data_IF_433905887214
#
_entry.id   IF_433905887214
#
_cell.length_a   1.000
_cell.length_b   1.000
_cell.length_c   1.000
_cell.angle_alpha   90.00
_cell.angle_beta   90.00
_cell.angle_gamma   90.00
#
_symmetry.space_group_name_H-M   'P 1'
#
loop_
_entity.id
_entity.type
_entity.pdbx_description
1 polymer ?
#
# COMPACT_ATOMS: atom_id res chain seq x y z
N UNK A 1 6.93 -17.29 -1.54
CA UNK A 1 7.71 -17.13 -0.34
C UNK A 1 7.54 -17.45 0.85
N UNK A 2 8.16 -19.06 1.36
CA UNK A 2 7.70 -19.49 2.78
C UNK A 2 7.96 -18.80 3.81
N UNK A 3 7.52 -19.04 5.13
CA UNK A 3 7.72 -18.02 6.07
C UNK A 3 9.38 -18.02 6.38
N UNK A 4 9.70 -18.91 5.98
CA UNK A 4 11.37 -19.16 6.39
C UNK A 4 12.11 -18.17 5.72
N UNK A 5 11.69 -18.20 4.39
CA UNK A 5 12.36 -16.88 3.73
C UNK A 5 12.07 -15.62 3.81
N UNK A 6 10.89 -15.07 4.64
CA UNK A 6 10.37 -13.82 4.99
C UNK A 6 11.39 -13.74 5.59
N UNK A 7 11.67 -14.48 7.13
CA UNK A 7 12.27 -14.67 8.39
C UNK A 7 13.76 -14.15 7.59
N UNK A 8 13.68 -14.66 6.92
CA UNK A 8 15.44 -15.30 6.37
C UNK A 8 15.97 -13.17 6.14
N UNK A 9 14.97 -13.02 4.98
CA UNK A 9 15.02 -12.03 4.74
C UNK A 9 15.25 -10.81 5.87
N UNK A 10 14.40 -10.97 6.84
CA UNK A 10 14.19 -9.83 7.53
C UNK A 10 15.48 -10.37 8.48
N UNK A 11 16.27 -11.06 9.06
CA UNK A 11 17.19 -11.39 9.60
C UNK A 11 18.48 -10.98 8.83
N UNK A 12 18.49 -10.79 7.28
CA UNK A 12 19.14 -10.53 6.50
C UNK A 12 18.73 -8.21 6.77
N UNK A 13 17.91 -7.51 7.08
CA UNK A 13 17.59 -6.55 6.79
C UNK A 13 18.01 -6.47 8.67
N UNK A 14 17.70 -6.99 9.42
CA UNK A 14 18.51 -6.99 11.07
C UNK A 14 19.68 -6.72 10.98
N UNK A 15 20.89 -7.87 10.13
CA UNK A 15 22.02 -7.29 10.57
C UNK A 15 22.50 -6.01 10.06
N UNK A 16 21.87 -5.43 9.23
CA UNK A 16 22.24 -4.32 8.20
C UNK A 16 21.83 -3.18 9.28
N UNK A 17 20.78 -3.50 9.53
CA UNK A 17 20.28 -2.06 11.26
C UNK A 17 21.37 -2.54 12.24
N UNK A 18 21.59 -3.29 12.69
CA UNK A 18 23.13 -3.67 13.68
C UNK A 18 23.95 -2.85 13.47
N UNK A 19 24.55 -3.68 12.35
CA UNK A 19 25.92 -2.81 11.41
C UNK A 19 25.91 -1.33 11.64
N UNK A 20 24.84 -0.88 10.92
CA UNK A 20 24.85 0.84 10.82
C UNK A 20 24.36 1.11 12.39
N UNK A 21 23.84 0.25 13.17
CA UNK A 21 23.77 1.08 14.93
C UNK A 21 25.40 1.05 15.31
N UNK A 22 26.10 0.02 14.98
CA UNK A 22 27.51 0.07 15.04
C UNK A 22 28.48 0.92 14.44
N UNK A 23 28.13 1.49 13.24
CA UNK A 23 28.85 2.78 12.74
C UNK A 23 28.74 3.59 12.78
N UNK A 24 27.56 4.08 13.32
CA UNK A 24 27.01 5.33 14.05
C UNK A 24 26.92 5.09 15.58
N UNK A 25 27.41 4.39 16.53
CA UNK A 25 27.57 4.71 18.02
C UNK A 25 28.81 5.43 18.18
N UNK A 26 29.43 5.51 17.64
CA UNK A 26 30.55 6.63 17.74
C UNK A 26 31.17 8.16 17.61
N UNK A 27 28.89 8.28 17.56
CA UNK A 27 29.03 9.57 17.37
C UNK A 27 27.48 9.89 18.46
N UNK A 28 28.11 10.84 19.64
CA UNK A 28 27.66 11.60 20.62
C UNK A 28 26.56 12.10 21.10
N UNK A 29 26.06 10.95 22.31
CA UNK A 29 24.98 11.71 23.44
C UNK A 29 25.04 13.17 23.37
N UNK A 30 24.02 13.90 23.14
CA UNK A 30 23.27 15.05 23.62
C UNK A 30 21.80 15.53 23.51
N UNK A 31 21.44 15.38 24.23
CA UNK A 31 19.71 15.41 24.19
C UNK A 31 19.39 17.14 23.75
N UNK A 32 17.93 17.03 22.87
CA UNK A 32 16.73 17.80 23.21
C UNK A 32 15.76 17.40 22.38
N UNK A 33 14.31 17.56 23.18
CA UNK A 33 13.32 17.49 22.88
C UNK A 33 13.03 18.64 22.23
N UNK A 34 13.00 18.69 20.70
CA UNK A 34 12.51 19.78 19.70
C UNK A 34 12.16 19.48 18.29
N UNK A 35 11.06 19.66 18.31
CA UNK A 35 10.66 19.89 16.81
C UNK A 35 11.24 19.64 15.22
N UNK A 36 10.55 18.09 14.66
CA UNK A 36 10.91 17.43 13.72
C UNK A 36 11.03 18.20 12.83
N UNK A 37 12.51 18.67 12.05
CA UNK A 37 12.85 18.73 11.11
C UNK A 37 12.75 18.37 10.35
N UNK A 38 12.69 17.99 9.39
CA UNK A 38 12.70 16.46 8.29
C UNK A 38 13.58 15.81 7.45
N UNK A 39 15.07 17.02 7.70
CA UNK A 39 16.06 16.31 7.14
C UNK A 39 17.12 15.56 8.05
N UNK A 40 17.11 15.01 9.32
CA UNK A 40 17.74 14.29 9.83
C UNK A 40 17.44 13.04 9.85
N UNK A 41 16.33 12.58 9.94
CA UNK A 41 15.07 11.21 10.55
C UNK A 41 15.15 10.36 9.25
N UNK A 42 15.42 10.57 7.74
CA UNK A 42 15.34 9.93 7.02
C UNK A 42 15.71 8.94 6.61
N UNK A 43 17.20 9.11 7.02
CA UNK A 43 18.24 8.14 6.72
C UNK A 43 18.35 6.41 7.53
N UNK A 44 17.48 6.75 8.26
CA UNK A 44 17.20 5.53 9.55
C UNK A 44 15.97 5.30 9.12
N UNK A 45 14.99 5.70 9.03
CA UNK A 45 13.48 5.36 8.32
C UNK A 45 13.29 4.44 7.42
N UNK A 46 11.95 3.54 7.02
CA UNK A 46 12.32 2.85 6.00
C UNK A 46 10.66 3.53 6.06
N UNK A 47 10.59 3.22 4.22
CA UNK A 47 8.99 3.00 3.37
C UNK A 47 8.63 1.88 2.91
N UNK A 48 6.99 1.53 3.02
CA UNK A 48 6.28 0.34 2.85
C UNK A 48 6.10 0.32 1.81
N UNK A 49 6.35 -0.22 0.21
CA UNK A 49 5.45 -0.52 -1.02
C UNK A 49 4.61 -1.22 -1.05
N UNK A 50 3.26 -1.46 -1.12
CA UNK A 50 2.24 -2.51 -1.57
C UNK A 50 2.21 -2.48 -2.93
N UNK A 51 1.84 -3.39 -3.11
CA UNK A 51 1.33 -3.47 -5.29
C UNK A 51 -0.06 -4.00 -4.86
N UNK A 52 -0.58 -3.66 -6.16
CA UNK A 52 -1.94 -4.25 -6.22
C UNK A 52 -1.97 -5.87 -6.87
N UNK A 53 -3.30 -6.19 -6.79
CA UNK A 53 -3.87 -7.87 -7.31
C UNK A 53 -4.69 -8.44 -6.14
N UNK A 54 -5.73 -7.22 -6.03
CA UNK A 54 -7.07 -8.02 -5.50
C UNK A 54 -6.67 -8.70 -4.22
N UNK A 55 -7.48 -10.06 -3.93
CA UNK A 55 -7.80 -10.84 -2.67
C UNK A 55 -6.15 -11.22 -2.53
N UNK A 56 -5.10 -11.63 -3.30
CA UNK A 56 -4.01 -11.94 -3.31
C UNK A 56 -3.02 -10.88 -1.89
N UNK A 57 -3.95 -9.51 -1.47
CA UNK A 57 -3.12 -8.41 -0.20
C UNK A 57 -3.47 -9.16 0.95
N UNK A 58 -3.94 -10.51 0.77
CA UNK A 58 -3.91 -11.13 2.15
C UNK A 58 -2.55 -11.38 2.60
N UNK A 59 -1.24 -11.75 1.18
CA UNK A 59 -0.29 -12.07 1.34
C UNK A 59 0.28 -11.03 2.38
N UNK A 60 0.37 -9.68 1.74
CA UNK A 60 1.24 -8.33 2.39
C UNK A 60 0.47 -8.33 3.75
N UNK A 61 -0.64 -8.74 4.75
CA UNK A 61 -0.49 -9.09 5.93
C UNK A 61 -0.03 -10.59 6.38
N UNK A 62 0.29 -11.17 6.12
CA UNK A 62 1.58 -11.95 6.60
C UNK A 62 2.88 -11.37 6.41
N UNK A 63 3.12 -10.58 5.82
CA UNK A 63 4.59 -9.59 5.58
C UNK A 63 4.46 -8.00 6.46
N UNK A 64 3.75 -7.34 6.19
CA UNK A 64 2.98 -6.58 7.51
C UNK A 64 3.33 -7.45 9.31
N UNK A 65 2.52 -8.63 9.68
CA UNK A 65 2.90 -8.75 10.60
C UNK A 65 4.42 -9.59 11.00
N UNK A 66 4.91 -10.12 10.15
CA UNK A 66 6.56 -10.72 10.17
C UNK A 66 7.46 -9.28 10.22
N UNK A 67 7.35 -8.10 9.75
CA UNK A 67 7.74 -6.37 9.40
C UNK A 67 7.35 -5.82 10.91
N UNK A 68 6.35 -6.02 11.86
CA UNK A 68 6.18 -5.70 12.89
C UNK A 68 6.51 -6.62 14.13
N UNK A 69 6.43 -8.23 14.13
CA UNK A 69 7.33 -8.93 14.80
C UNK A 69 8.61 -8.40 14.90
N UNK A 70 9.44 -8.35 14.17
CA UNK A 70 11.15 -7.77 14.09
C UNK A 70 10.99 -6.00 14.37
N UNK A 71 10.00 -5.48 14.86
CA UNK A 71 10.41 -3.81 14.95
C UNK A 71 10.13 -3.42 13.82
N UNK A 72 10.54 -3.57 12.59
CA UNK A 72 11.20 -3.18 11.50
C UNK A 72 9.86 -1.97 11.08
N UNK A 73 8.38 -2.02 11.41
CA UNK A 73 7.37 -1.52 11.42
C UNK A 73 6.86 0.14 12.33
N UNK A 74 8.20 0.16 13.57
CA UNK A 74 8.27 1.34 14.01
C UNK A 74 9.06 2.18 13.19
N UNK A 75 9.55 2.28 12.69
CA UNK A 75 10.83 2.98 11.77
C UNK A 75 10.25 3.49 10.38
N UNK A 76 8.58 2.41 9.80
CA UNK A 76 8.42 2.88 8.45
C UNK A 76 7.07 4.52 8.72
N UNK A 77 7.68 5.62 8.55
CA UNK A 77 7.49 6.55 8.25
C UNK A 77 6.37 7.08 6.79
N UNK A 78 6.50 5.87 5.90
CA UNK A 78 5.43 5.90 4.85
C UNK A 78 5.22 4.90 4.00
N UNK A 79 3.65 4.75 3.74
CA UNK A 79 3.55 3.78 2.66
C UNK A 79 2.67 4.18 1.53
N UNK A 80 3.34 3.49 0.66
CA UNK A 80 2.94 3.76 -0.94
C UNK A 80 1.93 2.36 -1.02
N UNK A 81 1.03 2.96 -2.17
CA UNK A 81 0.01 1.42 -2.53
C UNK A 81 -1.12 1.18 -3.76
N UNK A 82 -0.71 0.30 -4.47
CA UNK A 82 -1.69 0.58 -5.69
C UNK A 82 -3.34 -0.57 -5.55
N UNK A 83 -4.68 -0.20 -5.74
CA UNK A 83 -5.62 -1.06 -5.30
C UNK A 83 -5.86 -1.60 -3.95
N UNK A 84 -5.56 -2.67 -4.24
CA UNK A 84 -5.29 -3.78 -2.65
C UNK A 84 -4.31 -3.06 -2.02
N UNK A 85 -3.44 -2.96 -2.58
CA UNK A 85 -2.42 -2.30 -1.73
C UNK A 85 -2.18 -0.88 -1.34
N UNK A 86 -3.14 -0.06 -1.59
CA UNK A 86 -3.58 1.26 -0.99
C UNK A 86 -4.66 1.00 0.44
N UNK A 87 -5.64 0.25 -0.06
CA UNK A 87 -6.41 -0.27 1.23
C UNK A 87 -5.44 -0.73 1.97
N UNK A 88 -4.63 -1.70 2.06
CA UNK A 88 -3.35 -2.39 3.01
C UNK A 88 -2.79 -1.04 3.57
N UNK A 89 -2.39 -0.46 2.58
CA UNK A 89 -1.36 0.88 2.98
C UNK A 89 -2.64 1.90 4.34
N UNK A 90 -4.15 1.97 4.01
CA UNK A 90 -4.45 2.75 5.32
C UNK A 90 -4.88 1.91 6.47
N UNK A 91 -4.80 0.43 6.03
CA UNK A 91 -5.33 -0.62 7.13
C UNK A 91 -3.77 -0.47 8.00
N UNK A 92 -2.54 -0.86 7.40
CA UNK A 92 -1.43 -1.21 8.52
C UNK A 92 -1.06 0.51 8.60
N UNK A 93 -1.13 1.70 8.39
CA UNK A 93 -0.62 2.93 9.01
C UNK A 93 -1.67 3.02 9.98
N UNK A 94 -2.76 2.28 10.42
CA UNK A 94 -3.75 2.73 11.43
C UNK A 94 -3.72 2.10 12.36
N UNK A 95 -3.44 0.97 12.37
CA UNK A 95 -4.00 -0.63 13.12
C UNK A 95 -2.93 -1.61 13.35
N UNK A 96 -2.42 -2.29 14.22
CA UNK A 96 -1.79 -3.51 14.31
C UNK A 96 -2.11 -4.61 13.63
N UNK A 97 -0.97 -5.30 13.44
CA UNK A 97 -1.03 -6.56 12.54
C UNK A 97 -2.49 -7.35 13.27
N UNK A 98 -3.07 -7.85 14.31
CA UNK A 98 -4.03 -8.39 14.66
C UNK A 98 -5.31 -7.61 14.59
N UNK A 99 -6.09 -6.18 14.45
CA UNK A 99 -6.57 -5.82 14.25
C UNK A 99 -6.63 -5.74 12.28
N UNK A 100 -5.57 -5.34 11.14
CA UNK A 100 -5.82 -5.57 10.53
C UNK A 100 -6.05 -7.04 10.11
N UNK A 101 -5.96 -8.21 10.77
CA UNK A 101 -6.21 -9.34 10.26
C UNK A 101 -8.05 -9.62 10.67
N UNK A 102 -7.89 -9.00 11.57
CA UNK A 102 -10.02 -9.50 11.58
C UNK A 102 -10.19 -8.27 11.21
N UNK A 103 -9.80 -7.15 10.13
CA UNK A 103 -10.18 -6.61 9.27
C UNK A 103 -10.40 -7.19 7.80
N UNK A 104 -9.11 -8.28 8.00
CA UNK A 104 -9.12 -8.88 6.37
C UNK A 104 -10.01 -10.64 6.30
N UNK A 105 -10.23 -10.68 7.80
CA UNK A 105 -11.39 -11.85 8.36
C UNK A 105 -13.03 -11.24 7.92
N UNK A 106 -12.91 -9.79 7.54
CA UNK A 106 -14.61 -10.12 7.35
C UNK A 106 -14.91 -9.27 5.38
N UNK A 107 -13.38 -9.06 4.78
CA UNK A 107 -13.36 -9.71 3.21
C UNK A 107 -13.83 -10.24 3.12
N UNK A 108 -15.01 -10.52 2.27
CA UNK A 108 -15.47 -12.26 1.77
C UNK A 108 -15.81 -11.67 0.07
N UNK A 109 -15.95 -12.20 -0.56
CA UNK A 109 -16.51 -12.11 -1.96
C UNK A 109 -17.45 -10.98 -2.44
N UNK A 110 -18.45 -11.17 -1.34
CA UNK A 110 -19.77 -10.22 -1.43
C UNK A 110 -18.84 -8.53 -0.79
N UNK A 111 -17.94 -8.62 -0.48
CA UNK A 111 -17.55 -7.54 0.42
C UNK A 111 -17.08 -6.75 -1.20
N UNK A 112 -16.50 -7.36 -2.18
CA UNK A 112 -15.86 -7.04 -3.52
C UNK A 112 -16.51 -7.06 -4.87
N UNK A 113 -17.62 -8.01 -4.93
CA UNK A 113 -18.06 -8.36 -5.58
C UNK A 113 -20.08 -8.02 -4.94
N UNK A 114 -19.82 -6.90 -4.73
CA UNK A 114 -21.04 -6.17 -4.60
C UNK A 114 -21.77 -6.07 -5.57
N UNK A 115 -22.76 -6.78 -6.42
CA UNK A 115 -23.50 -6.23 -7.24
C UNK A 115 -24.99 -5.76 -7.36
N UNK A 116 -24.92 -4.15 -7.58
CA UNK A 116 -25.98 -3.68 -7.48
C UNK A 116 -26.67 -3.57 -8.67
N UNK A 117 -28.08 -4.21 -8.44
CA UNK A 117 -28.97 -4.31 -9.69
C UNK A 117 -29.65 -2.82 -10.73
N UNK A 118 -28.96 -1.84 -9.88
CA UNK A 118 -29.30 -0.60 -10.47
C UNK A 118 -28.61 -0.08 -11.20
N UNK A 119 -27.24 -0.54 -10.70
CA UNK A 119 -25.91 -0.39 -11.98
C UNK A 119 -26.14 -0.74 -13.21
N UNK A 120 -26.65 -1.88 -12.89
CA UNK A 120 -26.36 -3.07 -14.09
C UNK A 120 -27.71 -2.57 -15.38
N UNK A 121 -28.71 -1.55 -14.96
CA UNK A 121 -29.57 -0.81 -15.95
C UNK A 121 -29.03 0.64 -16.25
N UNK A 122 -28.01 0.74 -15.80
CA UNK A 122 -27.60 2.41 -16.26
C UNK A 122 -26.61 1.73 -17.38
N UNK A 123 -26.23 2.93 -18.55
CA UNK A 123 -25.57 3.32 -19.66
C UNK A 123 -23.90 3.48 -18.93
N UNK A 124 -23.69 3.64 -17.50
CA UNK A 124 -22.33 3.51 -17.21
C UNK A 124 -21.80 2.04 -16.97
N UNK A 125 -20.55 2.30 -17.43
CA UNK A 125 -19.33 1.22 -16.97
C UNK A 125 -19.37 0.72 -15.86
N UNK A 126 -19.88 0.19 -15.31
CA UNK A 126 -19.52 -0.65 -13.99
C UNK A 126 -20.82 -1.48 -13.02
N UNK A 127 -20.86 -2.27 -13.18
CA UNK A 127 -22.16 -3.09 -12.33
C UNK A 127 -21.90 -3.04 -10.62
N UNK A 128 -20.72 -3.03 -9.98
CA UNK A 128 -20.21 -3.38 -8.97
C UNK A 128 -20.00 -2.08 -7.70
N UNK A 129 -20.70 -2.19 -7.10
CA UNK A 129 -21.09 -1.20 -5.61
C UNK A 129 -19.52 -1.50 -5.18
N UNK A 130 -19.18 -0.23 -4.12
CA UNK A 130 -18.45 -0.36 -3.47
C UNK A 130 -18.65 0.01 -2.03
N UNK A 131 -20.17 -0.26 -1.26
CA UNK A 131 -20.33 0.11 0.10
C UNK A 131 -20.05 -1.27 0.55
N UNK A 132 -19.91 -2.11 1.09
CA UNK A 132 -19.35 -2.75 1.69
C UNK A 132 -17.89 -2.58 2.18
N UNK A 133 -16.98 -2.10 1.25
CA UNK A 133 -15.62 -2.28 0.94
C UNK A 133 -15.23 -0.79 1.94
N UNK A 134 -16.50 0.27 1.60
CA UNK A 134 -16.15 1.97 2.50
C UNK A 134 -16.67 1.20 3.86
N UNK A 135 -17.70 0.36 3.91
CA UNK A 135 -18.00 0.21 5.21
C UNK A 135 -17.27 -0.44 6.41
N UNK A 136 -16.43 -1.29 5.30
CA UNK A 136 -15.42 -1.96 6.00
C UNK A 136 -14.11 -0.83 6.57
N UNK A 137 -13.61 -0.08 5.54
CA UNK A 137 -12.83 0.54 5.73
C UNK A 137 -13.33 1.96 7.23
N UNK A 138 -14.53 2.16 7.13
CA UNK A 138 -15.15 3.14 8.08
C UNK A 138 -15.15 2.81 9.12
N UNK A 139 -14.85 1.14 9.15
CA UNK A 139 -14.69 0.37 10.74
C UNK A 139 -13.42 -0.09 11.53
N UNK A 140 -12.21 0.56 10.79
CA UNK A 140 -10.95 -0.36 10.47
C UNK A 140 -9.91 1.09 10.48
N UNK A 141 -10.43 1.66 9.69
CA UNK A 141 -9.32 2.47 9.29
C UNK A 141 -9.58 4.53 10.18
N UNK A 142 -8.27 4.78 10.71
CA UNK A 142 -8.68 6.04 11.35
C UNK A 142 -7.88 6.83 10.91
N UNK A 143 -9.19 7.63 10.03
CA UNK A 143 -9.01 9.04 8.96
C UNK A 143 -8.00 9.76 9.52
N UNK A 144 -7.90 10.52 11.12
CA UNK A 144 -7.44 11.19 11.65
C UNK A 144 -5.81 11.01 11.63
N UNK A 145 -5.62 9.86 11.92
CA UNK A 145 -3.80 9.28 11.60
C UNK A 145 -3.20 9.23 10.26
N UNK A 146 -4.75 9.28 9.42
CA UNK A 146 -4.04 9.38 8.20
C UNK A 146 -3.94 10.81 7.48
N UNK A 147 -4.62 11.98 7.98
CA UNK A 147 -4.75 13.41 7.61
C UNK A 147 -3.54 13.96 8.55
N UNK A 148 -3.27 13.48 9.83
CA UNK A 148 -2.19 13.76 10.29
C UNK A 148 -0.69 13.62 10.17
N UNK A 149 -0.54 12.49 8.74
CA UNK A 149 0.38 12.35 8.23
C UNK A 149 1.50 11.64 9.32
N UNK A 150 1.11 10.91 10.56
CA UNK A 150 2.30 10.28 11.35
C UNK A 150 2.98 8.93 10.51
N UNK A 151 1.94 8.56 9.44
CA UNK A 151 2.97 7.72 8.46
C UNK A 151 2.21 8.32 7.36
N UNK A 152 3.37 8.73 6.00
CA UNK A 152 2.94 9.09 5.35
C UNK A 152 1.67 7.78 4.02
N UNK A 153 0.63 8.39 3.61
CA UNK A 153 0.33 7.38 3.03
C UNK A 153 0.19 7.98 1.41
N UNK A 154 0.41 7.24 0.72
CA UNK A 154 0.24 7.28 -0.61
C UNK A 154 -0.51 6.01 -1.70
N UNK A 155 -1.93 6.84 -2.56
CA UNK A 155 -2.55 5.83 -3.30
C UNK A 155 -2.18 5.88 -4.64
N UNK A 156 -1.81 5.43 -5.54
CA UNK A 156 -1.66 5.26 -6.97
C UNK A 156 -2.79 5.32 -7.41
N UNK A 157 -3.33 6.47 -8.31
CA UNK A 157 -4.60 6.57 -9.39
C UNK A 157 -4.26 6.31 -10.74
N UNK A 158 -4.76 5.96 -11.84
CA UNK A 158 -4.61 6.45 -13.22
C UNK A 158 -6.16 7.42 -13.93
N UNK A 159 -5.71 8.06 -14.30
CA UNK A 159 -6.45 8.71 -15.21
C UNK A 159 -6.99 8.19 -16.35
N UNK A 160 -8.76 8.02 -15.99
CA UNK A 160 -9.45 7.02 -17.27
C UNK A 160 -9.36 7.63 -18.45
N UNK A 161 -9.29 8.81 -18.76
CA UNK A 161 -9.17 8.94 -20.70
C UNK A 161 -8.02 9.32 -21.17
N UNK A 162 -6.99 8.68 -20.44
CA UNK A 162 -5.78 8.97 -21.63
C UNK A 162 -5.80 7.94 -22.60
N UNK A 163 -5.46 9.01 -23.76
CA UNK A 163 -4.90 8.54 -24.46
C UNK A 163 -3.50 8.10 -24.49
N UNK A 164 -3.38 6.65 -25.28
CA UNK A 164 -1.91 6.32 -25.18
C UNK A 164 -1.23 5.78 -23.49
N UNK A 165 -0.04 6.12 -23.66
CA UNK A 165 0.44 5.34 -22.21
C UNK A 165 -0.39 5.89 -20.86
N UNK A 166 -0.92 5.42 -20.13
CA UNK A 166 -1.20 5.64 -18.97
C UNK A 166 -0.18 5.80 -18.12
N UNK A 167 -0.17 7.41 -17.20
CA UNK A 167 1.00 7.69 -16.12
C UNK A 167 -0.13 7.31 -15.06
N UNK A 168 0.57 6.96 -13.71
CA UNK A 168 0.44 6.83 -12.50
C UNK A 168 0.26 8.38 -11.85
N UNK A 169 -1.00 8.92 -11.26
CA UNK A 169 -0.72 10.02 -10.25
C UNK A 169 -0.55 9.44 -8.82
N UNK A 170 0.24 9.68 -7.97
CA UNK A 170 0.68 9.32 -6.60
C UNK A 170 -0.18 10.60 -5.64
N UNK A 171 -1.07 9.78 -5.14
CA UNK A 171 -1.96 11.25 -4.01
C UNK A 171 -1.50 10.80 -2.67
N UNK A 172 -0.73 12.00 -1.84
CA UNK A 172 -0.66 12.12 -0.92
C UNK A 172 -1.77 12.28 -0.04
N UNK A 173 -1.93 11.37 1.47
CA UNK A 173 -3.47 11.16 1.86
C UNK A 173 -3.19 12.13 2.92
N UNK A 174 -1.86 12.90 3.55
CA UNK A 174 -1.56 13.52 4.29
C UNK A 174 -2.79 14.91 4.47
N UNK A 175 -3.45 15.34 5.53
CA UNK A 175 -4.01 16.82 5.43
C UNK A 175 -5.57 16.64 4.84
N UNK A 176 -5.80 15.51 4.03
CA UNK A 176 -7.21 14.84 3.82
C UNK A 176 -8.41 14.54 4.50
N UNK A 177 -9.34 14.90 3.97
CA UNK A 177 -10.32 14.38 5.26
C UNK A 177 -10.83 13.16 5.24
N UNK A 178 -11.99 12.78 5.69
CA UNK A 178 -12.30 11.30 5.63
C UNK A 178 -13.04 10.85 4.17
N UNK A 179 -13.85 12.11 3.57
CA UNK A 179 -14.40 11.93 2.03
C UNK A 179 -13.32 11.69 1.09
N UNK A 180 -12.51 12.41 1.33
CA UNK A 180 -11.23 12.87 0.48
C UNK A 180 -10.31 11.26 -0.05
N UNK A 181 -9.84 11.31 1.28
CA UNK A 181 -9.01 9.38 1.55
C UNK A 181 -9.88 8.58 1.05
N UNK A 182 -11.25 7.90 1.52
CA UNK A 182 -11.83 7.21 0.77
C UNK A 182 -11.84 7.41 -0.88
N UNK A 183 -12.43 8.62 -1.28
CA UNK A 183 -12.49 8.76 -2.70
C UNK A 183 -11.70 8.43 -3.75
N UNK A 184 -10.11 8.64 -2.70
CA UNK A 184 -8.63 8.69 -3.50
C UNK A 184 -8.38 6.88 -3.30
N UNK A 185 -8.69 6.18 -2.04
CA UNK A 185 -8.15 5.06 -2.16
C UNK A 185 -9.27 3.91 -2.95
N UNK A 186 -10.52 4.16 -2.99
CA UNK A 186 -11.75 4.10 -4.14
C UNK A 186 -11.34 4.23 -5.38
N UNK A 187 -11.03 5.03 -5.86
CA UNK A 187 -10.16 5.41 -7.32
C UNK A 187 -8.74 4.49 -7.50
N UNK A 188 -7.92 4.36 -6.37
CA UNK A 188 -7.00 3.43 -6.55
C UNK A 188 -7.37 2.13 -7.00
N UNK A 189 -8.37 1.27 -6.32
CA UNK A 189 -9.16 -0.09 -6.17
C UNK A 189 -10.18 -0.22 -7.38
N UNK A 190 -10.33 1.12 -8.70
CA UNK A 190 -11.40 1.20 -8.99
C UNK A 190 -10.90 0.09 -10.89
N UNK A 191 -11.56 -1.33 -10.75
CA UNK A 191 -10.76 -1.90 -11.73
C UNK A 191 -12.25 -1.47 -13.21
N UNK A 192 -11.66 -1.13 -13.94
CA UNK A 192 -12.39 -0.12 -15.14
C UNK A 192 -13.72 -1.96 -15.40
N UNK A 193 -14.41 -1.62 -15.87
CA UNK A 193 -16.24 -2.60 -16.32
C UNK A 193 -16.51 -3.55 -15.08
N UNK A 194 -15.65 -3.69 -14.00
CA UNK A 194 -16.65 -3.88 -12.64
C UNK A 194 -16.83 -2.63 -11.99
N UNK A 195 -16.30 -1.62 -11.78
CA UNK A 195 -16.77 -0.43 -10.98
C UNK A 195 -16.70 0.75 -12.07
N UNK A 196 -17.54 2.23 -11.60
CA UNK A 196 -17.71 2.55 -11.98
C UNK A 196 -16.28 3.65 -11.84
N UNK A 197 -15.96 4.69 -12.42
CA UNK A 197 -14.96 5.34 -12.44
C UNK A 197 -14.67 6.88 -11.31
N UNK A 198 -14.41 7.07 -10.95
CA UNK A 198 -14.12 7.58 -9.58
C UNK A 198 -13.50 9.25 -9.83
N UNK A 199 -14.89 9.93 -9.62
CA UNK A 199 -14.58 11.34 -10.02
C UNK A 199 -13.88 12.12 -8.90
N UNK A 200 -12.58 12.58 -9.36
CA UNK A 200 -11.24 12.96 -8.17
C UNK A 200 -10.97 14.61 -8.85
N UNK A 201 -11.11 15.98 -8.09
CA UNK A 201 -10.40 17.44 -8.83
C UNK A 201 -11.05 17.21 -10.21
N UNK A 202 -12.47 16.84 -10.53
CA UNK A 202 -12.70 17.74 -11.92
C UNK A 202 -12.45 16.15 -12.90
N UNK A 203 -11.52 15.18 -12.81
CA UNK A 203 -11.37 14.06 -13.73
C UNK A 203 -11.97 12.83 -13.13
N UNK A 204 -11.61 11.65 -14.03
CA UNK A 204 -12.35 10.63 -13.96
C UNK A 204 -10.85 9.92 -13.71
N UNK A 205 -10.88 8.91 -12.75
CA UNK A 205 -10.04 7.75 -12.65
C UNK A 205 -10.44 6.25 -12.11
N UNK A 206 -9.48 5.47 -12.68
CA UNK A 206 -9.13 3.92 -12.48
C UNK A 206 -8.36 3.26 -11.90
N UNK A 207 -8.22 2.21 -11.37
CA UNK A 207 -7.03 1.79 -10.90
C UNK A 207 -5.97 1.92 -11.17
N UNK A 208 -5.10 1.96 -10.20
CA UNK A 208 -3.38 2.48 -10.40
C UNK A 208 -2.56 1.53 -10.86
N UNK A 209 -3.27 0.56 -10.87
CA UNK A 209 -1.94 -1.18 -11.01
C UNK A 209 -2.23 -0.75 -13.02
N UNK A 210 -3.30 -0.18 -13.36
CA UNK A 210 -3.06 0.27 -15.12
C UNK A 210 -2.15 0.88 -15.52
N UNK A 211 -1.21 1.79 -14.76
CA UNK A 211 -0.31 2.76 -15.15
C UNK A 211 1.03 2.40 -14.01
N UNK A 212 1.20 1.97 -12.51
CA UNK A 212 2.18 1.40 -12.23
C UNK A 212 1.92 0.60 -10.71
N UNK A 213 2.01 -0.60 -11.08
CA UNK A 213 1.32 -1.87 -9.71
C UNK A 213 1.51 -1.83 -8.53
N UNK A 214 3.16 -1.13 -8.85
CA UNK A 214 4.22 -1.15 -7.52
C UNK A 214 4.92 0.20 -7.41
N UNK A 215 4.14 0.72 -6.79
CA UNK A 215 4.49 1.86 -6.60
C UNK A 215 5.45 2.75 -5.72
N UNK A 216 6.83 2.42 -6.31
CA UNK A 216 8.43 2.78 -5.74
C UNK A 216 8.45 4.21 -5.78
N UNK A 217 7.81 4.46 -6.83
CA UNK A 217 8.42 6.06 -7.32
C UNK A 217 8.18 7.20 -6.35
N UNK A 218 6.57 7.62 -5.48
CA UNK A 218 6.44 8.24 -4.79
C UNK A 218 7.51 8.49 -3.44
N UNK A 219 7.89 6.89 -2.89
CA UNK A 219 8.51 7.17 -1.54
C UNK A 219 10.34 7.22 -2.05
N UNK A 220 10.67 6.74 -3.11
CA UNK A 220 12.08 7.52 -3.64
C UNK A 220 11.84 8.66 -3.73
N UNK A 221 11.01 10.03 -4.40
CA UNK A 221 11.29 10.88 -4.83
C UNK A 221 10.96 11.44 -3.52
N UNK A 222 10.12 11.40 -2.15
CA UNK A 222 10.51 11.71 -1.12
C UNK A 222 11.70 11.83 -0.54
N UNK A 223 12.30 10.87 -0.76
CA UNK A 223 14.08 11.30 -0.18
C UNK A 223 14.25 9.77 0.40
N UNK A 224 13.21 8.45 0.47
CA UNK A 224 13.68 7.50 1.66
C UNK A 224 14.42 6.04 0.52
N UNK A 225 15.19 6.08 1.28
CA UNK A 225 16.27 5.11 0.43
C UNK A 225 16.50 3.50 0.72
N UNK A 226 15.36 3.53 1.98
CA UNK A 226 15.05 2.33 2.79
C UNK A 226 14.08 2.17 2.17
N UNK A 227 13.57 0.97 1.30
CA UNK A 227 12.43 0.81 1.14
C UNK A 227 12.16 -0.22 0.46
N UNK A 228 11.12 -1.32 1.46
CA UNK A 228 10.92 -2.60 1.42
C UNK A 228 9.47 -2.40 0.06
N UNK A 229 9.97 -3.68 -0.78
CA UNK A 229 8.46 -3.69 -1.13
C UNK A 229 7.66 -4.97 -1.40
N UNK A 230 6.34 -5.20 -1.39
CA UNK A 230 5.65 -6.31 -1.07
C UNK A 230 4.65 -6.63 -2.17
N UNK A 231 5.43 -7.19 -3.87
CA UNK A 231 4.75 -7.37 -4.60
C UNK A 231 4.02 -8.75 -4.52
N UNK A 232 2.89 -8.66 -5.30
CA UNK A 232 1.62 -10.09 -5.42
C UNK A 232 2.20 -10.79 -6.14
N UNK A 233 2.65 -10.23 -7.39
CA UNK A 233 2.96 -11.08 -8.64
C UNK A 233 4.31 -11.25 -8.89
N UNK A 234 5.06 -13.10 -8.45
CA UNK A 234 6.52 -13.08 -8.77
C UNK A 234 6.75 -13.33 -10.21
N UNK A 235 5.64 -13.06 -11.38
CA UNK A 235 6.13 -13.05 -12.73
C UNK A 235 6.02 -11.93 -13.06
N UNK A 236 6.18 -10.84 -12.72
CA UNK A 236 6.18 -8.80 -13.15
C UNK A 236 6.25 -8.59 -11.97
N UNK A 237 7.50 -8.72 -11.63
CA UNK A 237 8.18 -7.80 -10.67
C UNK A 237 8.54 -6.70 -10.97
N UNK A 238 8.63 -5.16 -10.33
CA UNK A 238 8.44 -3.97 -10.71
C UNK A 238 10.17 -3.96 -10.69
N UNK A 239 10.42 -2.89 -12.58
CA UNK A 239 11.82 -2.76 -12.65
C UNK A 239 12.33 -1.78 -11.37
N UNK A 240 13.64 -2.01 -10.75
CA UNK A 240 14.08 -1.06 -9.88
C UNK A 240 15.40 -0.34 -10.82
N UNK A 241 15.63 -0.86 -11.06
CA UNK A 241 17.30 -0.38 -12.33
C UNK A 241 17.09 1.35 -11.90
N UNK A 242 16.14 2.01 -11.93
CA UNK A 242 16.04 2.95 -12.12
C UNK A 242 16.88 3.63 -10.79
N UNK A 243 16.40 3.25 -9.77
CA UNK A 243 16.22 3.32 -8.02
C UNK A 243 17.90 2.97 -7.66
N UNK A 244 18.85 3.75 -8.54
CA UNK A 244 20.42 3.05 -8.13
C UNK A 244 21.05 3.39 -6.31
N UNK A 245 20.30 4.46 -5.97
CA UNK A 245 21.33 4.42 -4.66
C UNK A 245 20.03 4.33 -3.70
N UNK A 246 19.07 3.78 -3.92
CA UNK A 246 18.36 2.93 -2.49
C UNK A 246 18.64 1.94 -2.76
N UNK A 247 18.57 1.43 -1.04
CA UNK A 247 18.14 -0.13 -0.50
C UNK A 247 16.86 -0.74 -0.38
N UNK A 248 16.59 -1.39 -1.70
CA UNK A 248 15.69 -1.81 -2.05
C UNK A 248 15.06 -3.12 -1.47
N UNK A 249 14.47 -3.58 -0.73
CA UNK A 249 14.37 -5.29 -0.56
C UNK A 249 12.58 -5.90 -0.95
N UNK A 250 13.14 -6.15 -1.83
CA UNK A 250 11.99 -6.81 -2.86
C UNK A 250 11.36 -8.53 -2.25
N UNK A 251 9.50 -8.25 -1.74
CA UNK A 251 9.37 -9.50 -1.07
C UNK A 251 8.14 -9.50 -2.20
N UNK A 252 8.12 -11.17 -2.65
CA UNK A 252 7.21 -11.57 -3.67
C UNK A 252 7.17 -13.31 -2.87
N UNK A 253 6.00 -13.35 -3.64
CA UNK A 253 5.14 -14.81 -3.61
C UNK A 253 6.31 -15.51 -3.94
N UNK A 254 6.79 -17.19 -3.30
CA UNK A 254 7.40 -17.92 -4.28
C UNK A 254 7.07 -18.74 -5.14
N UNK A 255 5.59 -18.83 -5.32
CA UNK A 255 4.36 -19.58 -6.21
C UNK A 255 3.18 -18.32 -6.75
N UNK A 256 2.70 -18.54 -7.43
CA UNK A 256 1.52 -17.87 -8.51
C UNK A 256 0.82 -17.52 -7.53
N UNK A 257 0.14 -16.43 -6.87
CA UNK A 257 -0.46 -16.93 -5.71
C UNK A 257 -2.85 -17.15 -6.99
N UNK A 258 -2.37 -17.60 -8.28
CA UNK A 258 -3.45 -17.20 -8.99
C UNK A 258 -3.69 -15.89 -9.75
N UNK A 259 -4.71 -15.94 -10.23
CA UNK A 259 -4.42 -14.82 -11.55
C UNK A 259 -5.86 -13.49 -10.83
N UNK A 260 -5.83 -12.85 -10.76
CA UNK A 260 -6.85 -11.53 -10.10
C UNK A 260 -8.01 -12.12 -9.69
N UNK A 261 -8.75 -13.11 -10.61
CA UNK A 261 -10.20 -13.15 -10.28
C UNK A 261 -10.01 -15.11 -9.55
N UNK A 262 -9.17 -15.63 -9.57
CA UNK A 262 -8.73 -16.87 -8.20
C UNK A 262 -8.21 -16.29 -7.12
N UNK A 263 -7.48 -15.11 -7.17
CA UNK A 263 -6.67 -14.77 -5.93
C UNK A 263 -8.16 -13.69 -5.08
N UNK A 264 -9.03 -13.63 -6.17
CA UNK A 264 -10.49 -13.01 -5.60
C UNK A 264 -11.52 -13.88 -5.13
N UNK A 265 -11.83 -15.44 -5.69
CA UNK A 265 -12.50 -16.25 -5.73
C UNK A 265 -11.97 -16.72 -4.18
N UNK A 266 -11.07 -16.97 -3.96
CA UNK A 266 -10.53 -18.08 -2.89
C UNK A 266 -9.80 -17.50 -1.54
N UNK A 267 -11.24 -16.93 -1.06
CA UNK A 267 -11.11 -15.74 0.73
C UNK A 267 -11.20 -17.10 1.60
N UNK A 268 -10.88 -18.34 1.23
CA UNK A 268 -10.77 -19.32 2.25
C UNK A 268 -9.67 -20.14 2.67
#
# INVERSE_FOLDING_TARGET
MNRDEITAKIAELEKKIQMDKLQNAGADDAGKVAGRTQSGDMADSYALCLGGGGGKGAYQLGVYRALAEYGLMDKVTAISGTSIGAINAVLFACNDPDRSEEAWKKIHFETVFDVDPDLMFNDKSGFMSRREMIKLMDSYVDYGKLSDGQVTVYAAIAECAQEGERQAEYISLAGMDAEEIRTVVMASSTLPMLYESVTYNGKEYCDGGLADNVPVKPLYDMGYRNIVVCGLNPDSKKDISAYTDADIIEIYPSVSLGDLIDGTLNFS
#
